data_IF_604961860710
#
_entry.id   IF_604961860710
#
_cell.length_a   1.000
_cell.length_b   1.000
_cell.length_c   1.000
_cell.angle_alpha   90.00
_cell.angle_beta   90.00
_cell.angle_gamma   90.00
#
_symmetry.space_group_name_H-M   'P 1'
#
loop_
_entity.id
_entity.type
_entity.pdbx_description
1 polymer ?
#
# COMPACT_ATOMS: atom_id res chain seq x y z
N UNK A 1 72.56 -10.18 6.54
CA UNK A 1 72.73 -8.33 5.83
C UNK A 1 71.13 -8.79 4.63
N UNK A 2 70.50 -8.05 4.85
CA UNK A 2 70.05 -6.09 4.50
C UNK A 2 70.07 -6.57 2.82
N UNK A 3 68.89 -5.64 2.88
CA UNK A 3 68.54 -4.94 1.54
C UNK A 3 66.88 -5.69 0.60
N UNK A 4 65.84 -5.22 1.08
CA UNK A 4 65.52 -4.20 0.46
C UNK A 4 65.34 -4.30 -1.09
N UNK A 5 64.24 -4.27 -1.62
CA UNK A 5 63.96 -4.22 -3.22
C UNK A 5 61.97 -4.18 -3.48
N UNK A 6 61.32 -3.45 -3.15
CA UNK A 6 59.88 -2.69 -2.86
C UNK A 6 59.48 -2.94 -4.53
N UNK A 7 58.88 -3.39 -5.30
CA UNK A 7 58.49 -3.12 -6.27
C UNK A 7 56.53 -3.06 -6.46
N UNK A 8 56.19 -1.88 -6.83
CA UNK A 8 54.69 -1.80 -7.07
C UNK A 8 54.24 -2.19 -8.31
N UNK A 9 53.19 -2.95 -8.31
CA UNK A 9 52.39 -3.37 -9.60
C UNK A 9 50.93 -3.16 -8.99
N UNK A 10 50.60 -1.81 -9.32
CA UNK A 10 49.12 -1.46 -8.99
C UNK A 10 48.46 -2.25 -10.59
N UNK A 11 47.42 -3.35 -10.51
CA UNK A 11 46.92 -4.15 -11.29
C UNK A 11 44.94 -3.54 -10.64
N UNK A 12 44.53 -2.47 -11.57
CA UNK A 12 43.36 -2.57 -10.99
C UNK A 12 42.41 -3.11 -11.83
N UNK A 13 41.60 -4.11 -10.86
CA UNK A 13 40.42 -4.78 -10.67
C UNK A 13 39.32 -4.14 -11.46
N UNK A 14 38.71 -4.73 -12.91
CA UNK A 14 37.82 -3.95 -13.59
C UNK A 14 36.75 -4.98 -12.80
N UNK A 15 36.12 -4.29 -11.95
CA UNK A 15 34.96 -5.46 -11.31
C UNK A 15 33.66 -5.05 -12.30
N UNK A 16 33.79 -6.81 -12.89
CA UNK A 16 32.39 -6.18 -14.20
C UNK A 16 31.02 -6.34 -13.16
N UNK A 17 30.27 -5.04 -13.60
CA UNK A 17 29.03 -5.49 -12.86
C UNK A 17 28.09 -6.24 -13.30
N UNK A 18 27.79 -7.43 -13.26
CA UNK A 18 26.71 -8.43 -13.35
C UNK A 18 25.40 -8.32 -13.77
N UNK A 19 24.45 -7.18 -14.62
CA UNK A 19 23.44 -6.91 -15.02
C UNK A 19 22.88 -8.31 -14.39
N UNK A 20 21.36 -7.48 -13.93
CA UNK A 20 20.58 -7.97 -12.90
C UNK A 20 20.09 -9.09 -14.39
N UNK A 21 19.16 -10.61 -13.93
CA UNK A 21 18.47 -11.40 -15.46
C UNK A 21 17.35 -10.54 -15.43
N UNK A 22 17.10 -10.90 -17.08
CA UNK A 22 15.80 -10.43 -17.38
C UNK A 22 14.78 -11.09 -16.48
N UNK A 23 14.05 -10.38 -15.95
CA UNK A 23 12.92 -10.69 -15.78
C UNK A 23 12.01 -11.16 -16.54
N UNK A 24 11.52 -12.82 -15.84
CA UNK A 24 10.89 -13.76 -16.72
C UNK A 24 9.50 -13.07 -16.99
N UNK A 25 8.87 -12.75 -17.99
CA UNK A 25 7.14 -12.23 -17.80
C UNK A 25 6.63 -13.32 -17.51
N UNK A 26 6.23 -13.30 -16.42
CA UNK A 26 4.94 -13.82 -15.28
C UNK A 26 4.39 -12.80 -16.43
N UNK A 27 3.01 -13.85 -16.64
CA UNK A 27 2.20 -13.74 -17.50
C UNK A 27 1.47 -12.66 -16.13
N UNK A 28 1.35 -11.45 -17.07
CA UNK A 28 -0.06 -10.67 -16.63
C UNK A 28 -0.82 -11.17 -16.09
N UNK A 29 -1.46 -11.05 -14.67
CA UNK A 29 -2.59 -11.54 -14.37
C UNK A 29 -3.52 -10.69 -14.44
N UNK A 30 -4.81 -10.80 -15.11
CA UNK A 30 -5.42 -9.97 -15.46
C UNK A 30 -6.31 -9.49 -14.18
N UNK A 31 -5.99 -8.56 -12.93
CA UNK A 31 -6.63 -9.04 -11.92
C UNK A 31 -7.44 -7.56 -11.91
N UNK A 32 -8.92 -7.69 -12.01
CA UNK A 32 -9.06 -6.42 -11.72
C UNK A 32 -9.86 -6.46 -10.43
N UNK A 33 -9.90 -5.04 -9.80
CA UNK A 33 -10.02 -4.82 -8.82
C UNK A 33 -11.38 -3.38 -8.72
N UNK A 34 -12.05 -3.86 -7.82
CA UNK A 34 -13.76 -2.92 -8.06
C UNK A 34 -13.75 -2.88 -6.77
N UNK A 35 -15.03 -1.88 -6.48
CA UNK A 35 -15.98 -2.04 -5.48
C UNK A 35 -16.95 -3.33 -4.99
N UNK A 36 -17.14 -4.13 -4.17
CA UNK A 36 -18.05 -4.75 -3.64
C UNK A 36 -19.24 -4.63 -4.04
N UNK A 37 -20.34 -5.44 -4.66
CA UNK A 37 -21.96 -5.51 -5.13
C UNK A 37 -22.30 -5.98 -4.65
N UNK A 38 -23.39 -5.86 -4.37
CA UNK A 38 -24.42 -7.11 -3.83
C UNK A 38 -24.65 -8.10 -4.18
N UNK A 39 -24.92 -8.19 -5.92
CA UNK A 39 -24.65 -9.18 -6.46
C UNK A 39 -23.65 -10.27 -6.62
N UNK A 40 -22.91 -9.65 -6.30
CA UNK A 40 -21.28 -10.96 -5.94
C UNK A 40 -21.58 -11.83 -4.95
N UNK A 41 -22.74 -11.61 -4.38
CA UNK A 41 -22.95 -12.69 -3.12
C UNK A 41 -22.75 -14.30 -3.29
N UNK A 42 -23.24 -14.76 -4.70
CA UNK A 42 -22.71 -15.96 -5.04
C UNK A 42 -21.63 -16.20 -5.70
N UNK A 43 -20.51 -15.63 -6.01
CA UNK A 43 -19.16 -15.58 -6.46
C UNK A 43 -18.51 -15.61 -4.75
N UNK A 44 -19.09 -14.77 -4.13
CA UNK A 44 -18.11 -14.51 -2.99
C UNK A 44 -18.50 -15.67 -1.76
N UNK A 45 -19.62 -16.23 -2.52
CA UNK A 45 -20.10 -17.81 -1.89
C UNK A 45 -18.87 -18.66 -2.06
N UNK A 46 -18.38 -18.88 -3.04
CA UNK A 46 -17.88 -19.68 -4.35
C UNK A 46 -16.25 -19.51 -3.79
N UNK A 47 -16.02 -18.27 -3.15
CA UNK A 47 -14.26 -17.56 -3.16
C UNK A 47 -14.80 -18.30 -1.32
N UNK A 48 -15.23 -18.51 -0.79
CA UNK A 48 -15.28 -18.60 1.04
C UNK A 48 -15.43 -19.99 0.81
N UNK A 49 -16.00 -20.46 -0.11
CA UNK A 49 -15.80 -22.59 -0.31
C UNK A 49 -14.35 -22.83 -0.91
N UNK A 50 -13.87 -21.96 -1.15
CA UNK A 50 -12.42 -22.21 -1.56
C UNK A 50 -11.10 -21.94 -0.70
N UNK A 51 -11.56 -20.77 0.13
CA UNK A 51 -10.75 -20.10 1.05
C UNK A 51 -11.17 -21.15 2.66
N UNK A 52 -11.26 -22.60 2.63
CA UNK A 52 -11.63 -23.13 4.11
C UNK A 52 -13.18 -23.29 4.11
N UNK A 53 -14.55 -22.41 3.77
CA UNK A 53 -15.61 -23.08 3.79
C UNK A 53 -16.09 -21.89 5.06
N UNK A 54 -17.14 -21.94 4.94
CA UNK A 54 -18.17 -21.14 6.46
C UNK A 54 -17.68 -21.03 7.56
N UNK A 55 -17.09 -22.06 7.65
CA UNK A 55 -16.72 -22.19 9.76
C UNK A 55 -15.43 -21.53 9.49
N UNK A 56 -14.69 -21.59 9.07
CA UNK A 56 -12.99 -21.05 9.26
C UNK A 56 -13.37 -19.41 8.92
N UNK A 57 -14.16 -18.67 7.80
CA UNK A 57 -14.44 -17.47 7.76
C UNK A 57 -15.53 -17.16 9.09
N UNK A 58 -15.96 -18.23 10.29
CA UNK A 58 -16.90 -17.43 10.99
C UNK A 58 -15.97 -17.50 12.01
N UNK A 59 -14.76 -18.76 12.31
CA UNK A 59 -13.91 -18.53 13.47
C UNK A 59 -13.45 -17.56 13.00
N UNK A 60 -12.73 -16.47 12.05
CA UNK A 60 -11.85 -15.33 12.05
C UNK A 60 -12.45 -13.85 12.25
N UNK A 61 -14.08 -14.09 11.47
CA UNK A 61 -14.54 -12.79 11.29
C UNK A 61 -16.11 -12.96 12.15
N UNK A 62 -16.89 -13.79 12.51
CA UNK A 62 -17.81 -14.20 13.23
C UNK A 62 -18.83 -14.50 12.28
N UNK A 63 -20.04 -14.40 12.83
CA UNK A 63 -21.14 -14.17 11.60
C UNK A 63 -20.81 -13.00 10.48
N UNK A 64 -20.73 -13.63 9.12
CA UNK A 64 -20.64 -12.76 7.94
C UNK A 64 -21.90 -13.04 7.12
N UNK A 65 -22.70 -11.49 7.09
CA UNK A 65 -24.02 -11.28 6.22
C UNK A 65 -22.85 -10.63 4.92
N UNK A 66 -22.78 -11.14 3.73
CA UNK A 66 -22.47 -10.17 2.73
C UNK A 66 -22.91 -8.77 2.44
N UNK A 67 -24.36 -9.19 2.35
CA UNK A 67 -24.55 -7.72 1.99
C UNK A 67 -24.72 -6.61 3.29
N UNK A 68 -25.03 -6.68 4.22
CA UNK A 68 -24.69 -6.09 5.63
C UNK A 68 -23.12 -5.47 5.34
N UNK A 69 -22.42 -6.34 5.06
CA UNK A 69 -20.70 -6.19 4.90
C UNK A 69 -20.76 -4.88 3.83
N UNK A 70 -21.44 -5.19 2.29
CA UNK A 70 -21.08 -4.15 1.24
C UNK A 70 -21.98 -2.74 1.41
N UNK A 71 -23.16 -2.83 2.05
CA UNK A 71 -24.02 -1.68 2.63
C UNK A 71 -23.53 -1.06 3.87
N UNK A 72 -23.01 -1.42 4.43
CA UNK A 72 -22.53 -0.95 5.76
C UNK A 72 -20.51 -0.47 6.16
N UNK A 73 -19.97 -1.39 5.40
CA UNK A 73 -18.36 -1.24 5.18
C UNK A 73 -18.20 0.05 4.62
N UNK A 74 -17.31 0.83 5.31
CA UNK A 74 -16.28 2.43 4.86
C UNK A 74 -15.79 2.02 3.35
N UNK A 75 -15.43 0.91 3.18
CA UNK A 75 -14.72 0.53 2.55
C UNK A 75 -14.92 -0.73 1.64
N UNK A 76 -15.79 -1.51 0.57
CA UNK A 76 -15.57 -2.79 0.37
C UNK A 76 -15.31 -3.42 -1.13
N UNK A 77 -14.23 -3.93 -1.50
CA UNK A 77 -13.86 -3.89 -2.40
C UNK A 77 -13.38 -5.62 -2.57
N UNK A 78 -13.49 -5.85 -4.02
CA UNK A 78 -13.33 -6.89 -4.64
C UNK A 78 -11.81 -7.02 -5.63
N UNK A 79 -11.42 -8.16 -5.42
CA UNK A 79 -10.85 -8.77 -7.10
C UNK A 79 -10.89 -9.98 -7.65
N UNK A 80 -11.25 -9.59 -9.04
CA UNK A 80 -11.80 -10.99 -10.12
C UNK A 80 -11.08 -10.58 -11.48
N UNK A 81 -10.90 -11.83 -11.46
CA UNK A 81 -10.54 -12.38 -13.08
C UNK A 81 -11.61 -13.03 -13.66
N UNK A 82 -11.30 -12.70 -15.26
CA UNK A 82 -12.05 -13.92 -15.82
C UNK A 82 -11.53 -15.49 -15.21
N UNK A 83 -12.63 -15.98 -15.71
CA UNK A 83 -12.46 -17.58 -15.47
C UNK A 83 -11.98 -17.87 -16.76
N UNK A 84 -11.00 -19.47 -16.24
CA UNK A 84 -10.42 -20.40 -17.03
C UNK A 84 -11.38 -20.78 -18.08
N UNK A 85 -12.75 -21.11 -17.84
CA UNK A 85 -13.48 -21.44 -19.22
C UNK A 85 -13.73 -20.08 -19.94
N UNK A 86 -13.59 -18.80 -19.81
CA UNK A 86 -14.00 -17.52 -20.44
C UNK A 86 -15.33 -17.39 -20.25
N UNK A 87 -15.92 -17.77 -19.27
CA UNK A 87 -17.20 -17.30 -19.15
C UNK A 87 -18.03 -16.97 -17.99
N UNK A 88 -17.44 -15.40 -18.03
CA UNK A 88 -17.87 -14.60 -16.82
C UNK A 88 -16.76 -14.42 -15.75
N UNK A 89 -16.57 -13.80 -14.59
CA UNK A 89 -15.91 -13.39 -13.89
C UNK A 89 -15.91 -14.63 -12.80
N UNK A 90 -14.45 -14.77 -11.69
CA UNK A 90 -14.74 -15.34 -10.63
C UNK A 90 -13.99 -14.31 -9.53
N UNK A 91 -14.17 -14.51 -8.19
CA UNK A 91 -13.42 -13.58 -6.94
C UNK A 91 -12.20 -14.22 -6.89
N UNK A 92 -11.51 -13.55 -6.78
CA UNK A 92 -9.74 -14.26 -6.29
C UNK A 92 -9.50 -13.81 -4.73
N UNK A 93 -10.20 -12.27 -4.64
CA UNK A 93 -10.29 -11.91 -3.07
C UNK A 93 -11.43 -11.23 -2.98
N UNK A 94 -11.66 -10.39 -1.53
CA UNK A 94 -12.86 -9.65 -0.65
C UNK A 94 -12.37 -9.45 0.12
N UNK A 95 -12.43 -7.69 0.41
CA UNK A 95 -11.66 -7.54 1.32
C UNK A 95 -13.04 -5.98 1.67
N UNK A 96 -12.88 -6.11 2.93
CA UNK A 96 -13.89 -4.85 3.64
C UNK A 96 -13.28 -4.36 4.87
N UNK A 97 -13.14 -3.09 5.19
CA UNK A 97 -12.58 -1.48 5.78
C UNK A 97 -13.65 -0.89 6.01
N UNK A 98 -13.37 -0.72 7.71
CA UNK A 98 -14.34 0.08 8.79
C UNK A 98 -13.39 0.83 9.54
N UNK A 99 -13.80 1.70 10.21
CA UNK A 99 -13.12 3.28 11.33
C UNK A 99 -12.54 2.21 12.83
N UNK A 100 -13.81 0.86 12.64
CA UNK A 100 -13.09 0.03 13.67
C UNK A 100 -12.98 -1.18 13.51
N UNK A 101 -12.34 -2.01 14.14
CA UNK A 101 -12.42 -3.26 14.39
C UNK A 101 -13.47 -4.09 14.61
N UNK A 102 -13.71 -4.98 14.50
CA UNK A 102 -14.77 -6.23 14.47
C UNK A 102 -15.20 -6.59 15.92
N UNK A 103 -14.39 -6.59 16.39
CA UNK A 103 -14.52 -6.82 17.75
C UNK A 103 -14.16 -5.75 19.12
N UNK A 104 -14.34 -4.48 18.31
CA UNK A 104 -14.70 -3.58 19.28
C UNK A 104 -14.98 -1.97 18.58
N UNK A 105 -16.74 -2.08 18.53
CA UNK A 105 -17.31 -1.35 17.48
C UNK A 105 -16.95 0.68 18.11
N UNK A 106 -16.38 0.82 19.11
CA UNK A 106 -16.31 2.07 19.59
C UNK A 106 -15.06 2.51 19.13
N UNK A 107 -14.93 4.01 18.20
CA UNK A 107 -13.21 4.35 17.92
C UNK A 107 -12.55 4.87 19.03
N UNK A 108 -13.26 5.63 20.16
CA UNK A 108 -12.13 5.60 21.01
C UNK A 108 -11.61 4.32 21.61
N UNK A 109 -12.05 3.46 22.24
CA UNK A 109 -12.24 2.61 22.50
C UNK A 109 -10.47 1.33 21.98
N UNK A 110 -11.33 1.55 21.00
CA UNK A 110 -9.80 0.33 20.54
C UNK A 110 -8.75 1.08 20.12
N UNK A 111 -8.70 2.57 19.75
CA UNK A 111 -7.51 3.83 20.06
C UNK A 111 -6.82 3.38 20.95
N UNK A 112 -7.43 3.66 22.55
CA UNK A 112 -7.11 3.21 23.72
C UNK A 112 -6.26 1.99 23.91
N UNK A 113 -7.48 1.30 23.37
CA UNK A 113 -6.76 -0.55 23.58
C UNK A 113 -5.40 -0.39 22.61
N UNK A 114 -5.28 0.54 21.26
CA UNK A 114 -3.95 -0.19 20.54
C UNK A 114 -3.25 0.44 20.76
N UNK A 115 -3.19 1.85 21.51
CA UNK A 115 -2.08 2.52 22.07
C UNK A 115 -1.13 1.76 23.15
N UNK A 116 -2.54 1.22 23.96
CA UNK A 116 -1.64 0.44 25.20
C UNK A 116 -0.91 -0.76 24.56
N UNK A 117 -1.70 -1.21 23.70
CA UNK A 117 -1.06 -2.66 23.54
C UNK A 117 0.64 -2.37 22.91
N UNK A 118 0.60 -1.62 21.77
CA UNK A 118 1.27 -1.41 20.29
C UNK A 118 2.36 0.27 20.89
N UNK A 119 1.53 0.95 21.52
CA UNK A 119 2.86 2.31 22.16
C UNK A 119 3.35 3.20 20.79
N UNK A 120 2.45 3.15 19.77
CA UNK A 120 3.17 3.55 18.44
C UNK A 120 2.54 4.93 18.17
N UNK A 121 2.60 6.14 17.98
CA UNK A 121 1.55 7.29 17.91
C UNK A 121 1.66 7.48 16.30
N UNK A 122 1.79 6.46 15.56
CA UNK A 122 1.58 7.12 13.85
C UNK A 122 0.08 6.65 13.94
N UNK A 123 -0.47 5.35 14.56
CA UNK A 123 -2.18 5.25 14.48
C UNK A 123 -2.69 5.92 15.05
N UNK A 124 -3.53 6.37 14.40
CA UNK A 124 -4.94 7.48 14.10
C UNK A 124 -5.98 7.24 13.32
N UNK A 125 -7.34 7.51 14.44
CA UNK A 125 -8.58 7.62 14.11
C UNK A 125 -8.90 8.01 12.38
N UNK A 126 -8.10 8.93 11.89
CA UNK A 126 -8.19 9.69 10.70
C UNK A 126 -7.26 9.06 9.54
N UNK A 127 -6.06 8.05 9.79
CA UNK A 127 -5.63 7.34 9.18
C UNK A 127 -5.64 6.07 9.01
N UNK A 128 -5.88 5.26 9.93
CA UNK A 128 -6.17 3.81 10.00
C UNK A 128 -7.61 3.15 9.59
N UNK A 129 -7.40 2.56 8.77
CA UNK A 129 -8.98 1.34 8.56
C UNK A 129 -8.11 -0.53 9.24
N UNK A 130 -9.56 -0.82 9.32
CA UNK A 130 -9.77 -2.08 9.94
C UNK A 130 -10.39 -3.26 9.30
N UNK A 131 -9.59 -3.99 8.14
CA UNK A 131 -9.74 -5.17 7.94
C UNK A 131 -11.10 -5.62 8.58
N UNK A 132 -12.48 -5.87 8.18
CA UNK A 132 -13.40 -6.54 9.36
C UNK A 132 -13.55 -7.90 8.08
N UNK A 133 -13.42 -7.59 7.00
CA UNK A 133 -13.01 -9.30 6.48
C UNK A 133 -11.83 -9.22 5.25
N UNK A 134 -11.18 -10.14 5.76
CA UNK A 134 -10.22 -10.66 4.45
C UNK A 134 -10.67 -11.99 3.74
N UNK A 135 -10.64 -12.47 2.63
CA UNK A 135 -10.44 -13.76 1.81
C UNK A 135 -10.25 -13.52 0.57
N UNK A 136 -9.22 -15.05 0.70
CA UNK A 136 -8.36 -14.66 -0.09
C UNK A 136 -8.69 -16.09 -1.07
N UNK A 137 -8.49 -16.66 -2.31
CA UNK A 137 -8.48 -17.19 -3.39
C UNK A 137 -6.79 -18.28 -2.69
N UNK A 138 -6.93 -19.61 -2.18
CA UNK A 138 -5.59 -19.86 -2.15
C UNK A 138 -5.33 -20.41 -3.10
N UNK A 139 -5.50 -20.43 -4.26
CA UNK A 139 -5.15 -20.99 -5.44
C UNK A 139 -4.68 -19.73 -6.40
N UNK A 140 -4.79 -18.31 -5.85
CA UNK A 140 -4.68 -17.11 -6.86
C UNK A 140 -3.11 -16.77 -5.82
N UNK A 141 -2.35 -15.94 -7.05
CA UNK A 141 -0.94 -15.23 -6.20
C UNK A 141 -1.70 -14.54 -5.36
N UNK A 142 -1.71 -14.15 -3.86
CA UNK A 142 -1.86 -13.28 -2.84
C UNK A 142 -1.05 -12.25 -3.13
N UNK A 143 0.32 -12.15 -3.22
CA UNK A 143 0.66 -10.99 -3.45
C UNK A 143 0.44 -10.28 -4.53
N UNK A 144 0.10 -10.81 -5.43
CA UNK A 144 -1.11 -9.96 -6.60
C UNK A 144 -2.40 -9.33 -6.61
N UNK A 145 -2.97 -10.47 -5.94
CA UNK A 145 -4.73 -10.03 -5.34
C UNK A 145 -4.62 -8.85 -4.44
N UNK A 146 -3.63 -9.33 -3.06
CA UNK A 146 -4.20 -8.49 -2.24
C UNK A 146 -3.35 -7.15 -2.37
N UNK A 147 -2.02 -6.96 -2.77
CA UNK A 147 -1.45 -5.47 -3.30
C UNK A 147 -2.36 -5.37 -4.29
N UNK A 148 -2.89 -5.49 -5.48
CA UNK A 148 -3.84 -5.13 -5.91
C UNK A 148 -5.06 -4.19 -5.13
N UNK A 149 -5.99 -4.90 -4.38
CA UNK A 149 -6.71 -4.42 -3.69
C UNK A 149 -6.27 -3.32 -2.71
N UNK A 150 -4.73 -3.38 -1.83
CA UNK A 150 -4.52 -2.34 -0.97
C UNK A 150 -4.04 -1.41 -1.93
N UNK A 151 -3.38 -1.57 -2.86
CA UNK A 151 -3.48 -0.53 -4.12
C UNK A 151 -4.23 0.54 -4.50
N UNK A 152 -5.52 -0.50 -4.76
CA UNK A 152 -6.83 0.70 -4.82
C UNK A 152 -7.62 1.05 -3.75
N UNK A 153 -7.27 0.00 -2.46
CA UNK A 153 -7.54 1.38 -0.93
C UNK A 153 -6.64 2.37 -0.84
N UNK A 154 -5.60 2.75 -1.00
CA UNK A 154 -4.64 3.55 -0.42
C UNK A 154 -4.68 4.49 -1.41
N UNK A 155 -5.00 4.18 -2.97
CA UNK A 155 -5.51 5.39 -4.05
C UNK A 155 -6.25 6.30 -3.80
N UNK A 156 -7.92 5.08 -3.36
CA UNK A 156 -9.10 5.91 -3.38
C UNK A 156 -9.19 7.04 -1.96
N UNK A 157 -8.22 6.35 -1.12
CA UNK A 157 -8.21 7.11 0.38
C UNK A 157 -6.76 7.47 0.79
N UNK A 158 -6.87 9.08 0.17
CA UNK A 158 -5.13 9.62 0.25
C UNK A 158 -4.84 9.86 1.73
N UNK A 159 -6.00 10.00 2.61
CA UNK A 159 -6.17 10.24 4.25
C UNK A 159 -5.64 8.91 4.73
N UNK A 160 -5.58 7.75 4.84
CA UNK A 160 -5.21 6.20 5.07
C UNK A 160 -3.90 6.20 4.66
N UNK A 161 -3.34 5.81 5.94
CA UNK A 161 -2.27 5.09 5.76
C UNK A 161 -1.78 3.83 6.42
N UNK A 162 -2.60 3.23 6.90
CA UNK A 162 -2.64 1.95 7.38
C UNK A 162 -4.00 1.24 7.42
N UNK A 163 -3.47 -0.03 7.18
CA UNK A 163 -5.01 -1.00 6.93
C UNK A 163 -4.74 -2.12 7.83
N UNK A 164 -5.27 -2.44 8.94
CA UNK A 164 -4.85 -3.36 9.77
C UNK A 164 -6.18 -4.28 9.99
N UNK A 165 -5.91 -5.82 10.78
CA UNK A 165 -6.65 -7.15 10.23
C UNK A 165 -5.86 -7.56 11.56
N UNK A 166 -7.03 -7.64 12.15
CA UNK A 166 -7.28 -8.73 13.93
C UNK A 166 -7.81 -10.21 13.57
N UNK A 167 -7.01 -11.00 14.05
CA UNK A 167 -7.41 -12.42 14.07
C UNK A 167 -7.41 -12.97 15.48
N UNK A 168 -8.54 -13.59 15.68
CA UNK A 168 -8.59 -14.51 17.06
C UNK A 168 -7.84 -15.01 17.00
N UNK A 169 -7.30 -15.64 18.57
CA UNK A 169 -6.06 -16.33 18.90
C UNK A 169 -6.12 -17.62 18.52
N UNK A 170 -5.26 -18.85 17.68
CA UNK A 170 -5.64 -19.68 17.05
C UNK A 170 -6.12 -20.12 15.73
N UNK A 171 -6.83 -18.38 15.41
CA UNK A 171 -6.79 -18.79 13.74
C UNK A 171 -5.65 -18.52 12.86
N UNK A 172 -5.18 -19.40 12.02
CA UNK A 172 -4.34 -18.96 10.91
C UNK A 172 -4.42 -17.92 10.35
N UNK A 173 -3.22 -17.15 9.80
CA UNK A 173 -3.28 -15.96 9.24
C UNK A 173 -3.38 -16.62 7.34
N UNK A 174 -4.66 -15.79 6.99
CA UNK A 174 -5.03 -15.96 5.52
C UNK A 174 -3.57 -16.31 4.51
N UNK A 175 -3.47 -17.68 3.74
CA UNK A 175 -2.10 -18.13 3.24
C UNK A 175 -2.18 -16.72 2.28
N UNK A 176 -0.31 -16.48 2.33
CA UNK A 176 0.07 -15.20 1.17
C UNK A 176 -0.65 -13.86 1.74
N UNK A 177 -1.35 -13.85 2.79
CA UNK A 177 -1.65 -12.54 3.17
C UNK A 177 -0.46 -11.52 3.66
N UNK A 178 0.74 -12.43 4.22
CA UNK A 178 2.12 -11.70 4.90
C UNK A 178 3.15 -11.12 3.58
N UNK A 179 2.83 -11.76 2.48
CA UNK A 179 3.86 -10.93 1.26
C UNK A 179 3.03 -9.64 1.26
N UNK A 180 1.78 -8.85 1.71
CA UNK A 180 1.84 -7.83 1.72
C UNK A 180 1.51 -6.94 3.21
N UNK A 181 1.33 -7.74 3.97
CA UNK A 181 1.01 -7.67 5.63
C UNK A 181 2.27 -8.35 6.37
N UNK A 182 2.27 -7.44 7.15
CA UNK A 182 3.75 -7.27 8.39
C UNK A 182 2.93 -7.31 9.89
N UNK A 183 3.21 -8.52 10.35
CA UNK A 183 2.75 -8.99 11.49
C UNK A 183 3.27 -7.70 12.80
N UNK A 184 2.69 -7.12 13.66
CA UNK A 184 2.49 -6.40 14.85
C UNK A 184 3.18 -6.97 15.83
N UNK A 185 4.33 -6.62 16.37
CA UNK A 185 4.75 -7.19 17.37
C UNK A 185 4.11 -5.93 18.55
N UNK A 186 3.58 -6.41 19.97
CA UNK A 186 3.27 -5.41 20.81
C UNK A 186 4.19 -5.00 21.82
N UNK A 187 3.89 -4.05 22.20
CA UNK A 187 5.32 -3.37 23.31
C UNK A 187 5.43 -4.18 24.25
N UNK A 188 6.67 -4.21 24.77
CA UNK A 188 7.58 -5.26 25.55
C UNK A 188 6.55 -4.79 26.87
N UNK A 189 6.58 -3.36 27.36
CA UNK A 189 5.52 -3.44 28.37
C UNK A 189 4.08 -3.37 28.76
N UNK A 190 3.60 -4.00 27.75
CA UNK A 190 2.08 -4.22 27.58
C UNK A 190 1.87 -6.19 27.32
N UNK A 191 3.28 -6.23 27.42
CA UNK A 191 3.11 -8.03 27.19
C UNK A 191 3.59 -8.32 28.94
N UNK A 192 4.38 -7.53 29.47
CA UNK A 192 4.18 -7.53 30.98
C UNK A 192 3.44 -7.32 31.74
N UNK A 193 2.69 -6.64 31.29
CA UNK A 193 1.00 -5.97 32.11
C UNK A 193 0.24 -7.63 31.47
N UNK A 194 0.46 -8.05 30.56
CA UNK A 194 -0.62 -9.17 30.15
C UNK A 194 -0.56 -10.22 30.69
N UNK A 195 1.34 -10.45 31.32
CA UNK A 195 1.67 -12.20 31.64
C UNK A 195 1.44 -11.50 33.44
N UNK A 196 1.38 -10.26 34.09
CA UNK A 196 1.10 -10.21 35.41
C UNK A 196 -0.53 -10.10 35.71
N UNK A 197 -1.76 -9.58 34.21
CA UNK A 197 -2.98 -9.43 35.00
C UNK A 197 -3.67 -10.69 35.11
N UNK A 198 -4.38 -10.26 36.20
CA UNK A 198 -5.60 -11.36 35.58
C UNK A 198 -6.68 -11.12 35.19
N UNK A 199 -7.18 -11.78 34.28
CA UNK A 199 -8.58 -11.68 33.39
C UNK A 199 -9.76 -10.38 33.51
N UNK A 200 -9.34 -10.11 34.81
CA UNK A 200 -10.67 -8.36 34.72
C UNK A 200 -9.12 -7.14 34.21
N UNK A 201 -8.58 -7.27 33.19
CA UNK A 201 -8.18 -5.96 32.79
C UNK A 201 -9.00 -6.03 31.56
N UNK A 202 -9.44 -5.02 31.17
CA UNK A 202 -10.14 -4.49 29.78
C UNK A 202 -9.36 -5.04 28.64
N UNK A 203 -7.89 -4.13 28.64
CA UNK A 203 -6.70 -4.83 27.69
C UNK A 203 -6.55 -6.29 27.33
N UNK A 204 -6.68 -6.59 28.58
CA UNK A 204 -6.01 -8.08 28.33
C UNK A 204 -7.31 -8.83 28.01
N UNK A 205 -8.71 -8.76 27.81
CA UNK A 205 -10.21 -9.37 26.90
C UNK A 205 -9.87 -8.63 25.65
N UNK A 206 -9.27 -7.64 25.42
CA UNK A 206 -9.07 -6.91 24.20
C UNK A 206 -8.09 -8.07 23.50
N UNK A 207 -6.84 -7.86 23.76
CA UNK A 207 -5.68 -8.69 23.21
C UNK A 207 -6.06 -10.21 23.48
N UNK A 208 -6.73 -10.61 24.17
CA UNK A 208 -7.02 -12.19 24.47
C UNK A 208 -7.78 -12.21 23.26
N UNK A 209 -8.77 -11.51 22.92
CA UNK A 209 -9.65 -11.97 21.62
C UNK A 209 -9.27 -11.63 20.31
N UNK A 210 -7.99 -10.69 20.27
CA UNK A 210 -7.27 -10.40 18.98
C UNK A 210 -5.83 -10.86 19.28
N UNK A 211 -5.77 -12.01 18.45
CA UNK A 211 -4.39 -13.15 18.88
C UNK A 211 -3.29 -12.23 17.83
N UNK A 212 -4.32 -11.60 16.94
CA UNK A 212 -2.44 -11.04 15.83
C UNK A 212 -3.24 -10.10 15.06
N UNK A 213 -2.32 -8.96 15.26
CA UNK A 213 -2.36 -7.86 14.46
C UNK A 213 -1.43 -8.35 13.23
N UNK A 214 -1.69 -7.71 11.88
CA UNK A 214 -1.57 -7.53 10.84
C UNK A 214 -2.00 -6.24 10.25
N UNK A 215 -0.31 -5.60 9.93
CA UNK A 215 -0.44 -4.04 9.48
C UNK A 215 0.09 -3.95 7.36
N UNK A 216 -0.74 -3.12 6.63
CA UNK A 216 -0.31 -3.29 5.50
C UNK A 216 -0.36 -1.20 5.78
N UNK A 217 1.18 -0.97 5.01
CA UNK A 217 1.55 0.45 5.00
C UNK A 217 1.35 1.14 3.57
N UNK A 218 0.80 2.58 3.52
CA UNK A 218 0.69 2.52 2.17
C UNK A 218 2.01 2.99 1.54
N UNK A 219 3.02 3.28 2.18
CA UNK A 219 4.18 3.47 1.26
C UNK A 219 4.45 2.45 0.17
N UNK A 220 4.48 1.21 0.86
CA UNK A 220 4.46 -0.09 0.17
C UNK A 220 4.16 -0.55 -0.90
N UNK A 221 2.55 0.47 -0.79
CA UNK A 221 1.72 0.17 -2.18
C UNK A 221 1.35 1.46 -2.80
N UNK A 222 1.81 2.70 -2.04
CA UNK A 222 1.78 4.12 -3.03
C UNK A 222 3.04 4.74 -2.55
N UNK A 223 3.51 5.15 -3.76
CA UNK A 223 4.78 5.31 -3.44
C UNK A 223 5.21 7.18 -3.07
N UNK A 224 5.55 7.75 -2.53
CA UNK A 224 5.38 8.90 -1.41
C UNK A 224 6.19 9.88 -2.96
N UNK A 225 5.12 10.87 -2.99
CA UNK A 225 5.70 11.81 -3.92
C UNK A 225 6.03 12.95 -2.77
N UNK A 226 7.23 13.42 -3.28
CA UNK A 226 8.42 14.67 -2.55
C UNK A 226 8.25 15.70 -3.46
N UNK A 227 8.26 16.71 -2.94
CA UNK A 227 7.93 17.76 -3.78
C UNK A 227 9.41 18.91 -3.30
N UNK A 228 9.96 19.30 -4.43
CA UNK A 228 11.43 20.22 -4.34
C UNK A 228 11.09 20.57 -5.07
N UNK A 229 12.46 22.16 -5.04
CA UNK A 229 12.69 22.98 -6.09
C UNK A 229 13.45 22.17 -7.33
N UNK A 230 12.71 22.24 -8.55
CA UNK A 230 13.51 21.62 -9.46
C UNK A 230 14.80 22.56 -10.02
N UNK A 231 15.68 21.48 -10.39
CA UNK A 231 17.28 21.70 -10.41
C UNK A 231 17.39 21.29 -12.18
N UNK A 232 18.49 22.22 -12.57
CA UNK A 232 18.32 21.73 -14.24
C UNK A 232 18.74 20.14 -14.56
N UNK A 233 19.35 19.47 -13.48
CA UNK A 233 19.51 17.96 -13.88
C UNK A 233 18.19 17.31 -13.99
N UNK A 234 16.96 17.94 -13.32
CA UNK A 234 15.85 16.87 -13.72
C UNK A 234 15.12 16.83 -15.00
N UNK A 235 15.74 17.97 -15.86
CA UNK A 235 15.16 17.98 -17.44
C UNK A 235 15.16 16.49 -18.24
N UNK A 236 16.28 15.76 -17.91
CA UNK A 236 16.04 14.65 -18.49
C UNK A 236 14.75 13.40 -18.60
N UNK A 237 15.01 13.80 -16.70
CA UNK A 237 13.48 12.80 -16.37
C UNK A 237 12.29 13.38 -17.01
N UNK A 238 11.95 14.99 -16.83
CA UNK A 238 11.24 15.76 -17.31
C UNK A 238 10.50 15.77 -18.80
N UNK A 239 11.66 15.59 -19.28
CA UNK A 239 10.89 15.82 -21.05
C UNK A 239 10.50 14.81 -21.62
N UNK A 240 10.24 13.75 -21.41
CA UNK A 240 9.98 12.22 -21.78
C UNK A 240 8.04 12.77 -21.52
N UNK A 241 8.15 13.06 -19.97
CA UNK A 241 6.85 13.53 -19.51
C UNK A 241 6.10 14.65 -20.20
N UNK A 242 6.76 15.89 -20.47
CA UNK A 242 6.60 16.53 -21.10
C UNK A 242 5.82 16.74 -23.07
N UNK A 243 6.68 15.87 -23.34
CA UNK A 243 6.50 15.29 -24.84
C UNK A 243 5.25 14.43 -24.96
N UNK A 244 5.17 13.40 -24.16
CA UNK A 244 3.97 12.64 -23.81
C UNK A 244 2.44 13.57 -23.33
N UNK A 245 2.66 14.46 -22.97
CA UNK A 245 1.20 15.72 -22.74
C UNK A 245 1.35 16.38 -23.53
N UNK A 246 1.97 16.76 -24.69
CA UNK A 246 1.85 17.77 -25.63
C UNK A 246 2.58 17.48 -26.77
N UNK A 247 2.39 16.82 -27.84
CA UNK A 247 3.12 16.97 -28.77
C UNK A 247 3.74 18.18 -29.35
N UNK A 248 2.57 19.25 -29.38
CA UNK A 248 2.77 20.49 -29.70
C UNK A 248 3.38 21.73 -28.85
N UNK A 249 3.50 21.53 -27.83
CA UNK A 249 4.59 22.09 -27.14
C UNK A 249 6.22 21.81 -26.72
N UNK A 250 5.97 20.87 -27.08
CA UNK A 250 8.03 20.40 -27.44
C UNK A 250 8.00 20.47 -28.60
N UNK A 251 7.24 20.52 -29.84
CA UNK A 251 7.61 21.10 -31.07
C UNK A 251 7.83 22.90 -31.06
N UNK A 252 7.30 23.94 -30.05
CA UNK A 252 6.93 24.96 -30.45
C UNK A 252 8.28 25.64 -29.33
N UNK A 253 8.41 24.86 -28.23
CA UNK A 253 9.65 25.83 -27.49
C UNK A 253 10.95 24.69 -27.27
N UNK A 254 10.93 23.86 -28.41
CA UNK A 254 12.10 23.48 -28.41
C UNK A 254 12.41 22.82 -27.08
N UNK A 255 13.90 21.75 -27.43
CA UNK A 255 13.74 20.84 -26.58
C UNK A 255 14.85 21.11 -25.32
N UNK A 256 15.75 22.73 -25.34
CA UNK A 256 15.43 22.78 -24.11
C UNK A 256 14.50 24.41 -23.01
N UNK A 257 13.91 23.71 -23.56
CA UNK A 257 12.49 24.56 -22.55
C UNK A 257 12.46 24.48 -21.44
N UNK A 258 12.33 23.50 -20.93
CA UNK A 258 12.66 23.14 -19.56
C UNK A 258 13.87 23.50 -18.94
N UNK A 259 14.77 23.11 -19.10
CA UNK A 259 15.69 23.78 -18.52
C UNK A 259 16.07 24.84 -18.53
N UNK A 260 15.84 25.79 -20.03
CA UNK A 260 15.34 27.56 -19.81
C UNK A 260 14.45 27.67 -18.47
N UNK A 261 13.50 27.18 -18.74
CA UNK A 261 12.48 27.74 -17.62
C UNK A 261 12.71 27.29 -15.75
N UNK A 262 13.94 25.83 -15.75
CA UNK A 262 14.15 26.13 -14.41
C UNK A 262 15.34 26.52 -13.93
N UNK A 263 16.08 26.98 -15.08
CA UNK A 263 17.43 28.01 -14.87
C UNK A 263 16.78 29.88 -14.24
N UNK A 264 15.86 29.70 -14.86
CA UNK A 264 15.11 31.15 -14.90
C UNK A 264 14.48 31.38 -13.53
N UNK A 265 14.42 30.63 -12.65
CA UNK A 265 13.63 30.87 -11.44
C UNK A 265 14.22 32.00 -11.14
N UNK A 266 13.18 32.90 -10.05
CA UNK A 266 13.58 33.61 -9.01
C UNK A 266 12.23 34.01 -8.06
N UNK A 267 12.02 35.25 -7.27
CA UNK A 267 11.48 35.57 -6.30
C UNK A 267 10.08 35.24 -6.70
N UNK A 268 9.58 35.47 -8.27
CA UNK A 268 7.95 35.17 -8.61
C UNK A 268 7.95 34.26 -9.69
N UNK A 269 9.08 33.83 -9.87
CA UNK A 269 8.85 32.40 -10.67
C UNK A 269 9.27 31.51 -10.32
N UNK A 270 8.64 30.25 -9.50
CA UNK A 270 9.00 29.05 -9.02
C UNK A 270 9.17 27.94 -10.11
N UNK A 271 10.15 26.92 -9.81
CA UNK A 271 9.89 25.21 -10.59
C UNK A 271 9.52 24.48 -9.26
N UNK A 272 8.76 23.47 -9.32
CA UNK A 272 8.72 22.26 -8.36
C UNK A 272 8.87 21.37 -9.28
N UNK A 273 9.24 20.18 -8.36
CA UNK A 273 9.71 18.94 -9.29
C UNK A 273 8.70 17.65 -8.16
N UNK A 274 8.03 16.79 -8.36
CA UNK A 274 7.67 15.42 -7.43
C UNK A 274 8.57 14.71 -8.15
N UNK A 275 8.70 14.26 -7.18
CA UNK A 275 10.10 13.15 -7.16
C UNK A 275 9.18 11.84 -6.56
N UNK A 276 10.00 10.23 -6.54
CA UNK A 276 9.38 8.89 -6.47
C UNK A 276 10.45 8.21 -6.54
N UNK A 277 11.16 8.27 -5.14
CA UNK A 277 12.90 7.82 -5.09
C UNK A 277 13.66 8.69 -5.45
N UNK A 278 14.40 8.82 -6.17
CA UNK A 278 15.33 9.76 -6.92
C UNK A 278 14.81 9.98 -8.36
N UNK A 279 13.79 9.93 -9.14
CA UNK A 279 13.15 10.14 -10.47
C UNK A 279 12.14 11.04 -10.41
N UNK A 280 12.63 11.98 -11.09
CA UNK A 280 11.55 13.07 -11.49
C UNK A 280 10.30 12.47 -12.29
N UNK A 281 8.83 12.67 -11.48
CA UNK A 281 7.58 12.29 -12.08
C UNK A 281 6.49 13.30 -12.50
N UNK A 282 6.70 14.82 -12.13
CA UNK A 282 6.24 16.02 -12.85
C UNK A 282 6.50 16.80 -12.17
N UNK A 283 6.35 17.52 -13.09
CA UNK A 283 6.83 19.67 -13.17
C UNK A 283 5.75 20.33 -12.58
N UNK A 284 5.92 21.21 -11.91
CA UNK A 284 4.93 22.47 -11.63
C UNK A 284 5.71 23.57 -11.78
N UNK A 285 5.15 24.44 -12.41
CA UNK A 285 5.85 26.23 -12.84
C UNK A 285 4.59 27.33 -12.39
N UNK A 286 5.31 27.85 -11.36
CA UNK A 286 4.48 28.86 -10.63
C UNK A 286 4.43 30.17 -10.98
N UNK A 287 3.83 31.18 -11.34
CA UNK A 287 4.45 32.73 -11.30
C UNK A 287 3.51 33.41 -10.50
N UNK A 288 3.94 34.51 -9.69
CA UNK A 288 3.21 35.53 -9.52
C UNK A 288 2.25 36.47 -9.99
N UNK A 289 3.35 36.74 -11.43
CA UNK A 289 2.34 37.41 -12.57
C UNK A 289 0.97 36.79 -13.25
N UNK A 290 -0.57 37.55 -12.47
CA UNK A 290 -0.73 36.99 -12.92
C UNK A 290 -2.20 37.94 -14.02
N UNK A 291 -2.54 37.72 -15.49
CA UNK A 291 -2.64 37.96 -16.35
C UNK A 291 -4.15 38.86 -16.21
N UNK A 292 -4.58 39.76 -16.36
CA UNK A 292 -5.73 40.29 -15.83
C UNK A 292 -6.75 40.61 -17.14
N UNK A 293 -5.60 40.30 -17.85
CA UNK A 293 -6.79 40.99 -19.61
C UNK A 293 -7.61 39.46 -20.02
N UNK A 294 -7.20 38.21 -19.05
CA UNK A 294 -7.39 37.26 -19.84
C UNK A 294 -8.55 36.53 -19.19
N UNK A 295 -9.20 37.39 -18.03
CA UNK A 295 -9.92 37.01 -16.63
C UNK A 295 -11.31 37.66 -17.27
#
# INVERSE_FOLDING_TARGET
>A
GLGLGLGLGLGLGLGASAAPPPATATMASDVGVRRAELEDQRLFGSLVAKAGGSSGLRNAFGNVNWAALVEMGYFSIVAEAPRIDGVGMELLGALVLNDFPRSEPHAEKWLAWFGDAYDDPRYALSNTLWANLLVLDPAADAEEVLGAMLSSVFNTTPEVDFVLLTLPKGVPVPQGALSCMQQLEMHPDAVLVMESSTASDELARYVEKAGTVLVAQRETFVPSLKVRQACVEDHDDLAPIFAEQSEVLAEHYGEFFLAEMIDAQDNDRKALVGTVGDHAVGLMAISADIDTAVL
#
